data_IF_147885672552
#
_entry.id   IF_147885672552
#
_cell.length_a   1.000
_cell.length_b   1.000
_cell.length_c   1.000
_cell.angle_alpha   90.00
_cell.angle_beta   90.00
_cell.angle_gamma   90.00
#
_symmetry.space_group_name_H-M   'P 1'
#
loop_
_entity.id
_entity.type
_entity.pdbx_description
1 polymer ?
#
# COMPACT_ATOMS: atom_id res chain seq x y z
N UNK A 1 -8.42 -26.41 14.13
CA UNK A 1 -8.40 -26.78 15.66
C UNK A 1 -7.23 -25.70 16.44
N UNK A 2 -5.88 -26.26 16.30
CA UNK A 2 -5.29 -25.37 16.70
C UNK A 2 -5.11 -23.66 16.62
N UNK A 3 -5.07 -23.43 15.12
CA UNK A 3 -5.18 -21.57 15.07
C UNK A 3 -6.58 -21.15 15.94
N UNK A 4 -7.61 -21.82 15.79
CA UNK A 4 -8.61 -21.41 16.91
C UNK A 4 -8.62 -21.38 17.99
N UNK A 5 -7.50 -22.25 18.92
CA UNK A 5 -7.36 -22.29 20.24
C UNK A 5 -5.94 -21.33 20.28
N UNK A 6 -5.24 -21.02 19.44
CA UNK A 6 -4.21 -19.79 19.40
C UNK A 6 -4.80 -18.70 19.33
N UNK A 7 -5.99 -18.67 18.61
CA UNK A 7 -6.96 -17.25 18.31
C UNK A 7 -7.81 -16.71 20.00
N UNK A 8 -8.35 -17.74 20.53
CA UNK A 8 -8.52 -17.93 21.90
C UNK A 8 -7.86 -17.09 23.10
N UNK A 9 -6.76 -17.93 22.98
CA UNK A 9 -5.29 -17.39 23.87
C UNK A 9 -5.33 -15.94 23.75
N UNK A 10 -5.13 -15.60 22.36
CA UNK A 10 -4.94 -13.94 21.77
C UNK A 10 -5.96 -13.62 22.62
N UNK A 11 -7.34 -13.78 22.56
CA UNK A 11 -8.64 -12.71 23.00
C UNK A 11 -8.71 -12.38 24.32
N UNK A 12 -7.86 -13.55 25.11
CA UNK A 12 -7.87 -13.77 26.53
C UNK A 12 -6.50 -12.51 26.96
N UNK A 13 -5.33 -12.79 25.94
CA UNK A 13 -4.48 -11.64 26.65
C UNK A 13 -4.81 -10.16 26.20
N UNK A 14 -5.82 -10.37 24.68
CA UNK A 14 -5.84 -9.04 24.80
C UNK A 14 -6.56 -8.20 25.33
N UNK A 15 -7.93 -8.62 26.11
CA UNK A 15 -8.79 -8.25 26.91
C UNK A 15 -7.77 -7.99 28.66
N UNK A 16 -7.10 -8.95 28.46
CA UNK A 16 -6.06 -8.57 29.90
C UNK A 16 -5.44 -7.64 29.97
N UNK A 17 -4.33 -7.26 28.69
CA UNK A 17 -3.84 -6.06 28.12
C UNK A 17 -4.32 -5.02 27.99
N UNK A 18 -5.70 -4.64 28.13
CA UNK A 18 -6.55 -3.52 26.99
C UNK A 18 -5.59 -3.08 25.58
N UNK A 19 -5.42 -4.27 25.21
CA UNK A 19 -4.83 -4.16 23.83
C UNK A 19 -6.04 -3.74 22.81
N UNK A 20 -5.44 -2.45 22.24
CA UNK A 20 -7.00 -2.21 20.84
C UNK A 20 -6.10 -2.55 19.51
N UNK A 21 -4.64 -3.01 19.69
CA UNK A 21 -4.47 -3.61 17.77
C UNK A 21 -4.84 -4.49 17.69
N UNK A 22 -5.02 -4.48 16.54
CA UNK A 22 -5.55 -6.11 15.74
C UNK A 22 -4.47 -6.77 15.82
N UNK A 23 -4.59 -7.60 16.20
CA UNK A 23 -3.91 -9.01 15.96
C UNK A 23 -4.21 -10.13 14.81
N UNK A 24 -2.80 -10.62 13.76
CA UNK A 24 -3.52 -11.75 12.95
C UNK A 24 -2.37 -12.75 13.43
N UNK A 25 -2.84 -14.11 13.28
CA UNK A 25 -2.45 -15.20 12.71
C UNK A 25 -2.35 -15.91 11.59
N UNK A 26 -1.04 -15.99 10.74
CA UNK A 26 -1.17 -16.42 9.69
C UNK A 26 -0.93 -18.17 10.00
N UNK A 27 -2.01 -18.87 9.29
CA UNK A 27 -2.06 -20.05 9.23
C UNK A 27 -2.34 -21.18 7.58
N UNK A 28 -1.61 -22.22 7.34
CA UNK A 28 -1.82 -22.83 6.27
C UNK A 28 -0.21 -22.92 5.59
N UNK A 29 -0.31 -23.45 4.89
CA UNK A 29 1.00 -23.52 3.50
C UNK A 29 1.31 -21.90 3.78
N UNK A 30 3.05 -21.69 3.66
CA UNK A 30 3.87 -20.51 3.37
C UNK A 30 3.32 -19.69 2.25
N UNK A 31 2.86 -20.27 0.85
CA UNK A 31 2.56 -20.23 -0.13
C UNK A 31 0.92 -19.52 -0.33
N UNK A 32 0.32 -19.79 0.58
CA UNK A 32 -0.85 -19.49 0.83
C UNK A 32 -1.07 -18.39 1.64
N UNK A 33 -1.36 -17.17 1.60
CA UNK A 33 -1.09 -16.00 2.46
C UNK A 33 -2.76 -15.72 3.35
N UNK A 34 -2.79 -16.55 3.83
CA UNK A 34 -4.43 -17.43 4.75
C UNK A 34 -3.84 -16.46 6.84
N UNK A 35 -4.57 -15.37 7.09
CA UNK A 35 -4.87 -14.83 8.22
C UNK A 35 -6.28 -15.00 8.86
N UNK A 36 -6.29 -15.31 9.87
CA UNK A 36 -7.12 -14.81 11.05
C UNK A 36 -6.82 -13.90 12.31
N UNK A 37 -7.69 -13.32 12.20
CA UNK A 37 -7.20 -12.32 13.41
C UNK A 37 -8.82 -11.95 14.49
N UNK A 38 -8.60 -10.88 15.13
CA UNK A 38 -9.31 -10.54 16.58
C UNK A 38 -8.76 -8.90 16.70
N UNK A 39 -9.48 -8.32 16.99
CA UNK A 39 -9.18 -6.84 17.81
C UNK A 39 -10.86 -6.92 18.72
N UNK A 40 -10.03 -6.06 20.11
CA UNK A 40 -11.36 -5.98 20.99
C UNK A 40 -10.79 -4.71 21.39
N UNK A 41 -12.02 -3.96 21.24
CA UNK A 41 -11.86 -2.32 21.50
C UNK A 41 -13.11 -1.84 22.40
N UNK A 42 -12.99 -1.77 23.56
CA UNK A 42 -14.19 -1.74 24.83
C UNK A 42 -15.19 -3.13 24.40
N UNK A 43 -15.92 -3.02 24.75
CA UNK A 43 -17.36 -3.98 24.47
C UNK A 43 -17.40 -4.42 22.80
N UNK A 44 -16.39 -4.24 22.03
CA UNK A 44 -16.90 -5.05 20.64
C UNK A 44 -15.89 -5.72 20.28
N UNK A 45 -15.95 -6.31 20.22
CA UNK A 45 -14.87 -7.99 19.03
C UNK A 45 -14.99 -7.43 17.92
N UNK A 46 -14.60 -7.37 16.90
CA UNK A 46 -14.22 -7.74 15.91
C UNK A 46 -13.14 -8.77 15.34
N UNK A 47 -13.75 -9.61 14.07
CA UNK A 47 -13.15 -10.98 14.20
C UNK A 47 -13.06 -10.70 12.54
N UNK A 48 -11.78 -11.71 12.23
CA UNK A 48 -11.32 -10.91 10.84
C UNK A 48 -10.68 -12.31 10.74
N UNK A 49 -11.18 -12.73 9.19
CA UNK A 49 -10.81 -13.87 8.41
C UNK A 49 -11.03 -13.93 7.14
N UNK A 50 -9.92 -14.28 6.48
CA UNK A 50 -9.46 -14.24 5.23
C UNK A 50 -10.31 -15.00 4.04
N UNK A 51 -10.54 -14.40 3.25
CA UNK A 51 -11.60 -15.17 1.96
C UNK A 51 -10.82 -14.89 0.68
N UNK A 52 -10.62 -15.92 0.40
CA UNK A 52 -9.94 -15.90 -1.33
C UNK A 52 -10.93 -15.83 -2.36
N UNK A 53 -11.10 -14.76 -3.14
CA UNK A 53 -11.80 -15.09 -4.55
C UNK A 53 -11.38 -15.31 -5.49
N UNK A 54 -11.91 -15.58 -6.48
CA UNK A 54 -11.01 -16.29 -7.65
C UNK A 54 -10.76 -14.82 -8.63
N UNK A 55 -11.78 -13.67 -8.20
CA UNK A 55 -11.79 -12.54 -9.13
C UNK A 55 -11.76 -11.70 -8.02
N UNK A 56 -11.13 -10.13 -7.64
CA UNK A 56 -11.24 -9.34 -7.65
C UNK A 56 -12.73 -8.48 -7.76
N UNK A 57 -13.94 -8.39 -6.83
CA UNK A 57 -15.17 -7.26 -7.64
C UNK A 57 -14.30 -6.09 -8.05
N UNK A 58 -14.98 -5.32 -8.56
CA UNK A 58 -14.78 -4.17 -8.72
C UNK A 58 -15.02 -3.36 -7.58
N UNK A 59 -16.38 -4.06 -6.91
CA UNK A 59 -16.47 -3.11 -5.30
C UNK A 59 -15.54 -2.86 -4.39
N UNK A 60 -14.37 -4.07 -4.94
CA UNK A 60 -13.18 -4.15 -3.81
C UNK A 60 -12.12 -3.20 -3.88
N UNK A 61 -12.03 -2.57 -5.53
CA UNK A 61 -11.01 -1.30 -5.28
C UNK A 61 -11.31 -0.03 -4.80
N UNK A 62 -12.49 -0.05 -4.61
CA UNK A 62 -12.73 1.58 -4.33
C UNK A 62 -13.35 1.29 -3.01
N UNK A 63 -13.68 3.07 -2.31
CA UNK A 63 -14.07 3.09 -0.55
C UNK A 63 -14.86 2.69 -1.16
N UNK A 64 -15.95 3.33 -2.00
CA UNK A 64 -17.43 3.21 -2.00
C UNK A 64 -18.24 2.14 -1.82
N UNK A 65 -17.40 1.06 -2.57
CA UNK A 65 -18.02 -0.40 -2.24
C UNK A 65 -17.39 -1.12 -1.25
N UNK A 66 -15.74 -0.59 -0.88
CA UNK A 66 -15.86 -1.59 0.63
C UNK A 66 -16.24 -1.10 1.90
N UNK A 67 -17.04 0.30 1.78
CA UNK A 67 -17.95 1.25 2.85
C UNK A 67 -18.94 -0.01 2.77
N UNK A 68 -19.60 0.06 1.86
CA UNK A 68 -20.94 -0.58 1.44
C UNK A 68 -20.77 -2.24 1.81
N UNK A 69 -19.70 -2.68 1.52
CA UNK A 69 -19.20 -4.20 2.34
C UNK A 69 -19.45 -4.33 3.82
N UNK A 70 -19.01 -3.06 4.47
CA UNK A 70 -18.90 -2.91 6.04
C UNK A 70 -19.87 -2.60 6.22
N UNK A 71 -20.83 -1.57 5.69
CA UNK A 71 -22.64 -1.12 6.34
C UNK A 71 -23.37 -2.52 6.27
N UNK A 72 -23.18 -3.38 5.00
CA UNK A 72 -23.73 -4.46 4.84
C UNK A 72 -23.51 -5.69 6.20
N UNK A 73 -22.57 -5.87 6.28
CA UNK A 73 -21.66 -6.64 7.50
C UNK A 73 -22.14 -5.98 8.91
N UNK A 74 -22.48 -4.68 9.20
CA UNK A 74 -23.04 -4.19 10.52
C UNK A 74 -24.64 -3.66 10.09
N UNK A 75 -25.23 -4.53 9.57
CA UNK A 75 -26.88 -4.28 9.45
C UNK A 75 -27.60 -4.92 10.94
N UNK A 76 -27.25 -4.68 11.65
CA UNK A 76 -28.01 -4.63 12.87
C UNK A 76 -28.22 -3.33 13.06
N UNK A 77 -29.77 -2.99 13.01
CA UNK A 77 -30.95 -1.85 13.42
C UNK A 77 -31.25 -1.16 14.29
N UNK A 78 -29.48 -1.55 15.34
CA UNK A 78 -28.97 -0.59 16.39
C UNK A 78 -28.05 0.34 16.73
N UNK A 79 -27.49 0.27 15.21
CA UNK A 79 -26.14 1.44 14.73
C UNK A 79 -27.08 2.65 14.34
N UNK A 80 -26.99 3.59 14.54
CA UNK A 80 -27.69 5.05 14.54
C UNK A 80 -26.68 5.39 13.46
N UNK A 81 -26.94 6.20 12.19
CA UNK A 81 -26.46 6.66 11.22
C UNK A 81 -24.40 7.00 11.50
N UNK A 82 -24.28 5.35 10.82
CA UNK A 82 -22.71 5.68 11.41
C UNK A 82 -21.74 6.66 10.95
N UNK A 83 -21.54 7.18 11.70
CA UNK A 83 -20.35 8.58 11.39
C UNK A 83 -18.91 7.47 11.10
N UNK A 84 -18.65 7.65 9.72
CA UNK A 84 -17.67 6.36 9.72
C UNK A 84 -16.26 7.32 8.82
N UNK A 85 -15.61 6.86 9.61
CA UNK A 85 -14.16 7.66 9.54
C UNK A 85 -13.10 7.04 8.87
N UNK A 86 -12.87 6.87 7.86
CA UNK A 86 -11.69 5.47 6.94
C UNK A 86 -9.74 6.34 7.22
N UNK A 87 -9.48 6.02 7.16
CA UNK A 87 -7.81 5.69 7.05
C UNK A 87 -7.33 5.03 5.72
N UNK A 88 -7.07 5.52 4.47
CA UNK A 88 -6.43 5.90 3.46
C UNK A 88 -5.14 5.53 2.81
N UNK A 89 -4.23 4.78 2.80
CA UNK A 89 -3.25 4.75 2.43
C UNK A 89 -2.74 4.17 1.01
N UNK A 90 -2.41 5.11 -0.22
CA UNK A 90 -2.24 4.99 -1.63
C UNK A 90 -0.33 4.53 -1.96
N UNK A 91 -0.34 3.59 -2.65
CA UNK A 91 1.45 3.11 -2.92
C UNK A 91 1.47 3.22 -4.39
N UNK A 92 1.95 4.09 -4.89
CA UNK A 92 2.27 4.54 -6.28
C UNK A 92 4.36 3.77 -6.42
N UNK A 93 4.12 3.28 -7.62
CA UNK A 93 5.48 2.48 -7.50
C UNK A 93 5.61 2.66 -8.92
N UNK A 94 7.21 3.56 -9.21
CA UNK A 94 7.35 3.70 -10.20
C UNK A 94 8.63 2.74 -10.65
N UNK A 95 8.62 1.65 -11.12
CA UNK A 95 9.58 0.64 -11.99
C UNK A 95 10.12 1.21 -12.68
N UNK A 96 11.73 1.25 -12.65
CA UNK A 96 12.37 1.25 -14.11
C UNK A 96 12.98 0.34 -15.14
N UNK A 97 12.15 -0.10 -15.83
CA UNK A 97 12.62 -1.62 -16.66
C UNK A 97 13.10 -0.96 -17.81
N UNK A 98 13.62 0.29 -17.85
CA UNK A 98 15.00 0.59 -19.32
C UNK A 98 15.82 -0.34 -19.28
N UNK A 99 15.71 -1.45 -19.90
CA UNK A 99 16.64 -2.04 -20.83
C UNK A 99 17.45 -1.19 -21.52
N UNK A 100 18.56 -0.13 -21.13
CA UNK A 100 19.33 0.42 -22.03
C UNK A 100 20.53 -0.29 -22.79
N UNK A 101 19.78 -1.21 -23.64
CA UNK A 101 20.81 -2.33 -24.58
C UNK A 101 20.55 -1.80 -26.02
N UNK A 102 19.45 -1.30 -26.18
CA UNK A 102 19.25 -0.11 -27.35
C UNK A 102 20.39 0.40 -27.80
N UNK A 103 21.29 0.73 -28.42
CA UNK A 103 22.34 1.14 -29.19
C UNK A 103 22.38 2.77 -29.20
N UNK A 104 21.74 3.55 -27.98
CA UNK A 104 22.39 5.15 -28.67
C UNK A 104 24.00 4.82 -29.25
N UNK A 105 24.59 4.85 -30.36
CA UNK A 105 25.44 4.70 -31.24
C UNK A 105 25.56 6.53 -31.36
N UNK A 106 25.73 7.21 -30.27
CA UNK A 106 25.81 8.79 -30.29
C UNK A 106 27.79 8.23 -31.02
N UNK A 107 27.80 8.73 -32.42
CA UNK A 107 28.51 8.72 -33.05
C UNK A 107 30.00 10.00 -32.63
N UNK A 108 30.75 9.48 -32.37
CA UNK A 108 32.18 9.54 -31.10
C UNK A 108 32.88 10.87 -32.28
N UNK A 109 31.83 10.88 -33.56
CA UNK A 109 32.65 12.43 -34.19
C UNK A 109 31.90 13.30 -33.83
N UNK A 110 30.97 13.69 -32.98
CA UNK A 110 29.86 14.90 -32.57
C UNK A 110 30.43 15.30 -31.08
N UNK A 111 31.60 13.94 -30.91
CA UNK A 111 32.00 14.32 -29.06
C UNK A 111 33.36 15.22 -29.19
N UNK A 112 33.99 14.79 -30.50
CA UNK A 112 35.33 15.53 -30.40
C UNK A 112 35.35 16.55 -30.83
N UNK A 113 34.12 17.25 -31.12
CA UNK A 113 33.67 18.77 -31.77
C UNK A 113 33.72 19.47 -30.04
N UNK A 114 33.14 19.07 -28.83
CA UNK A 114 32.81 19.96 -27.41
C UNK A 114 34.01 19.34 -27.34
N UNK A 115 35.20 20.14 -27.15
CA UNK A 115 36.34 20.14 -26.09
C UNK A 115 36.02 19.82 -24.53
N UNK A 116 36.51 18.40 -23.98
CA UNK A 116 36.24 17.47 -22.89
C UNK A 116 35.17 18.72 -22.21
N UNK A 117 34.09 17.96 -22.39
CA UNK A 117 33.19 17.66 -21.20
C UNK A 117 32.56 16.26 -21.01
N UNK A 118 33.54 15.42 -20.50
CA UNK A 118 33.28 14.51 -19.53
C UNK A 118 31.88 14.59 -18.90
N UNK A 119 30.60 14.96 -18.98
CA UNK A 119 29.67 15.58 -18.09
C UNK A 119 29.64 14.40 -17.30
N UNK A 120 29.84 15.28 -15.82
CA UNK A 120 29.97 13.95 -14.34
C UNK A 120 28.43 13.45 -14.40
N UNK A 121 27.79 13.43 -14.91
CA UNK A 121 26.67 13.22 -14.80
C UNK A 121 25.28 12.05 -15.66
N UNK A 122 26.24 11.49 -16.90
CA UNK A 122 25.28 10.70 -17.31
C UNK A 122 25.93 9.13 -17.09
N UNK A 123 25.09 8.71 -16.04
CA UNK A 123 25.33 6.96 -15.65
C UNK A 123 24.74 6.48 -17.05
N UNK A 124 25.59 5.43 -18.02
CA UNK A 124 24.78 4.99 -18.94
C UNK A 124 23.48 3.87 -18.32
N UNK A 125 23.36 3.65 -16.81
CA UNK A 125 22.69 2.58 -16.44
C UNK A 125 21.98 3.96 -15.13
N UNK A 126 20.38 3.35 -15.40
CA UNK A 126 19.62 4.02 -14.14
C UNK A 126 20.16 3.48 -12.78
N UNK A 127 20.13 4.15 -11.72
CA UNK A 127 21.00 3.58 -10.35
C UNK A 127 19.58 2.90 -9.66
N UNK A 128 18.19 3.94 -10.07
CA UNK A 128 17.03 3.51 -9.45
C UNK A 128 16.34 1.91 -10.30
N UNK A 129 16.26 1.50 -9.37
CA UNK A 129 15.54 0.16 -9.46
C UNK A 129 14.02 0.53 -9.30
N UNK A 130 13.46 0.97 -8.61
CA UNK A 130 12.51 1.57 -7.67
C UNK A 130 12.14 2.50 -7.24
N UNK A 131 11.09 3.51 -7.08
CA UNK A 131 10.50 4.40 -6.52
C UNK A 131 9.50 3.69 -5.79
N UNK A 132 9.01 4.07 -4.44
CA UNK A 132 7.41 3.55 -3.95
C UNK A 132 7.73 5.28 -3.06
N UNK A 133 6.38 5.70 -3.59
CA UNK A 133 5.83 6.88 -2.96
C UNK A 133 4.32 6.40 -2.28
N UNK A 134 4.07 6.87 -0.95
CA UNK A 134 3.29 6.29 -0.20
C UNK A 134 2.37 7.78 0.50
N UNK A 135 0.97 8.07 0.00
CA UNK A 135 0.10 8.96 0.32
C UNK A 135 -0.80 8.56 1.12
N UNK A 136 -0.68 9.22 2.22
CA UNK A 136 -1.92 8.54 3.48
C UNK A 136 -3.02 10.10 3.95
N UNK A 137 -4.32 9.33 4.54
CA UNK A 137 -4.87 10.27 4.98
C UNK A 137 -5.28 9.33 6.11
N UNK A 138 -4.98 9.95 7.53
CA UNK A 138 -4.95 9.01 8.48
C UNK A 138 -6.48 9.03 9.08
N UNK A 139 -7.17 10.16 9.07
CA UNK A 139 -9.32 10.48 9.14
C UNK A 139 -9.53 10.88 8.34
N UNK A 140 -10.53 10.49 7.14
CA UNK A 140 -11.10 10.91 6.49
C UNK A 140 -13.02 10.81 6.68
N UNK A 141 -13.69 11.45 7.08
CA UNK A 141 -14.99 11.37 6.70
C UNK A 141 -15.31 10.55 5.55
N UNK A 142 -15.91 9.63 5.77
CA UNK A 142 -16.49 8.89 4.38
C UNK A 142 -16.59 10.25 3.28
N UNK A 143 -18.07 10.45 3.53
CA UNK A 143 -18.42 11.90 3.00
C UNK A 143 -18.06 12.86 2.52
N UNK A 144 -16.83 12.78 2.59
CA UNK A 144 -15.49 13.98 2.47
C UNK A 144 -14.98 13.45 1.36
N UNK A 145 -14.90 12.58 0.80
CA UNK A 145 -14.27 12.02 -0.36
C UNK A 145 -14.91 11.09 -0.82
N UNK A 146 -14.91 10.97 -2.40
CA UNK A 146 -15.82 10.72 -3.57
C UNK A 146 -14.79 9.36 -4.46
N UNK A 147 -14.46 8.04 -3.62
CA UNK A 147 -13.86 7.39 -4.66
C UNK A 147 -14.36 6.27 -4.80
N UNK A 148 -14.65 6.14 -6.02
CA UNK A 148 -15.65 5.21 -6.95
C UNK A 148 -15.20 4.61 -7.85
N UNK A 149 -15.56 3.57 -8.47
CA UNK A 149 -14.85 2.70 -9.44
C UNK A 149 -14.25 3.21 -10.79
N UNK A 150 -14.75 4.72 -11.12
CA UNK A 150 -14.96 5.66 -12.00
C UNK A 150 -14.51 6.86 -11.89
N UNK A 151 -13.97 7.15 -10.63
CA UNK A 151 -13.10 8.33 -10.05
C UNK A 151 -13.53 8.36 -8.87
N UNK A 152 -12.23 8.66 -8.83
CA UNK A 152 -11.47 9.02 -6.94
C UNK A 152 -10.58 10.67 -7.19
N UNK A 153 -11.14 11.50 -6.13
CA UNK A 153 -10.85 12.92 -5.90
C UNK A 153 -9.62 12.29 -4.77
N UNK A 154 -8.90 11.42 -4.25
CA UNK A 154 -7.39 11.03 -4.06
C UNK A 154 -6.50 11.75 -4.82
N UNK A 155 -6.43 12.91 -4.15
CA UNK A 155 -5.06 13.41 -4.98
C UNK A 155 -3.98 13.12 -4.45
N UNK A 156 -2.55 12.58 -4.43
CA UNK A 156 -1.41 12.61 -4.22
C UNK A 156 -1.27 13.40 -3.75
N UNK A 157 -1.38 15.15 -4.19
CA UNK A 157 -0.76 16.32 -4.41
C UNK A 157 -1.50 17.06 -2.82
N UNK A 158 -2.43 16.46 -2.48
CA UNK A 158 -3.26 16.77 -1.46
C UNK A 158 -2.94 16.02 -0.28
N UNK A 159 -2.43 15.05 -0.19
CA UNK A 159 -2.52 13.99 0.66
C UNK A 159 -1.22 14.52 2.41
N UNK A 160 -1.94 14.67 3.28
CA UNK A 160 -1.59 15.13 4.87
C UNK A 160 0.19 13.96 5.10
N UNK A 161 -0.02 13.09 4.55
CA UNK A 161 1.36 12.13 4.98
C UNK A 161 1.52 11.48 3.63
N UNK A 162 3.21 11.97 3.43
CA UNK A 162 4.11 11.52 2.36
C UNK A 162 4.85 10.80 3.22
N UNK A 163 5.54 8.97 2.05
CA UNK A 163 6.69 8.46 2.83
C UNK A 163 7.22 8.00 1.40
N UNK A 164 8.79 8.25 1.47
CA UNK A 164 9.03 8.19 -0.35
C UNK A 164 10.52 7.10 0.09
N UNK A 165 10.18 5.69 -0.56
CA UNK A 165 10.97 5.09 -0.42
C UNK A 165 12.02 4.63 -1.96
N UNK A 166 13.03 4.53 -2.06
CA UNK A 166 14.03 4.43 -3.58
C UNK A 166 15.18 3.15 -3.05
N UNK A 167 14.57 1.80 -3.93
CA UNK A 167 15.44 1.07 -4.12
C UNK A 167 16.64 1.01 -5.30
N UNK A 168 17.85 0.54 -4.89
CA UNK A 168 18.61 0.71 -5.74
C UNK A 168 18.95 -0.69 -6.53
N UNK A 169 19.42 -0.92 -7.86
CA UNK A 169 20.53 -1.30 -8.49
C UNK A 169 21.72 -1.80 -7.62
N UNK A 170 22.38 -3.32 -7.29
CA UNK A 170 23.42 -3.19 -6.79
C UNK A 170 24.43 -3.59 -7.54
N UNK A 171 25.13 -3.08 -7.05
CA UNK A 171 26.77 -2.89 -8.08
C UNK A 171 26.40 -1.71 -8.93
N UNK A 172 25.62 -0.86 -9.15
CA UNK A 172 25.49 0.39 -10.08
C UNK A 172 25.90 1.35 -9.41
N UNK A 173 26.93 2.14 -9.63
CA UNK A 173 27.63 3.21 -9.49
C UNK A 173 27.44 4.80 -9.77
N UNK A 174 26.28 5.33 -9.24
CA UNK A 174 26.21 6.82 -10.18
C UNK A 174 26.15 7.71 -9.17
N UNK A 175 25.39 9.24 -9.33
CA UNK A 175 25.11 10.15 -8.55
C UNK A 175 23.94 10.55 -8.68
N UNK A 176 22.81 10.31 -7.23
CA UNK A 176 21.50 10.77 -7.37
C UNK A 176 21.80 12.39 -6.75
N UNK A 177 20.91 12.88 -7.81
CA UNK A 177 20.53 14.33 -7.67
C UNK A 177 19.41 14.78 -7.16
N UNK A 178 18.83 15.20 -5.85
CA UNK A 178 17.34 15.44 -5.33
C UNK A 178 17.73 16.54 -5.20
N UNK A 179 16.80 17.33 -6.07
CA UNK A 179 16.46 19.04 -6.42
C UNK A 179 15.15 19.32 -5.29
#
# INVERSE_FOLDING_TARGET
DEAQMILSAIDIATVNSECTLPIFLQFGAPDRIFFIGSAQNGNIRTRFETVHTHHAFSKHKCLSGLADIFKERLNDSTIPALDITVAIELEYIIRNDFDYDNDLHIDEKYIKNLGACSLPFSTRRDVVKEFRLLTGWPALKQEAITDTINYSDLDPYAAPRWRASVTFHKGVQGLLRMF
#
